data_IF_040585692832
#
_entry.id   IF_040585692832
#
_cell.length_a   1.000
_cell.length_b   1.000
_cell.length_c   1.000
_cell.angle_alpha   90.00
_cell.angle_beta   90.00
_cell.angle_gamma   90.00
#
_symmetry.space_group_name_H-M   'P 1'
#
loop_
_entity.id
_entity.type
_entity.pdbx_description
1 polymer ?
#
# COMPACT_ATOMS: atom_id res chain seq x y z
N UNK A 1 28.79 -6.73 -10.39
CA UNK A 1 28.80 -5.30 -10.04
C UNK A 1 26.84 -5.47 -10.72
N UNK A 2 26.49 -4.97 -9.78
CA UNK A 2 24.93 -4.65 -9.98
C UNK A 2 25.24 -3.51 -10.96
N UNK A 3 24.74 -3.57 -11.92
CA UNK A 3 24.68 -1.91 -12.66
C UNK A 3 22.98 -1.46 -12.76
N UNK A 4 22.57 -0.57 -11.99
CA UNK A 4 21.04 -0.02 -11.69
C UNK A 4 20.63 -0.04 -13.47
N UNK A 5 21.38 0.03 -14.64
CA UNK A 5 20.88 0.06 -15.62
C UNK A 5 20.14 -1.07 -16.26
N UNK A 6 20.34 -2.17 -15.51
CA UNK A 6 19.70 -3.24 -16.25
C UNK A 6 18.53 -4.17 -15.95
N UNK A 7 18.03 -3.36 -15.04
CA UNK A 7 16.42 -3.64 -14.67
C UNK A 7 15.85 -2.42 -14.54
N UNK A 8 15.06 -1.76 -15.33
CA UNK A 8 14.19 -1.14 -15.00
C UNK A 8 12.86 -0.89 -14.20
N UNK A 9 12.73 0.07 -13.10
CA UNK A 9 11.78 0.05 -12.01
C UNK A 9 10.38 -0.73 -12.50
N UNK A 10 9.93 -1.88 -11.87
CA UNK A 10 9.05 -2.78 -12.54
C UNK A 10 8.01 -1.64 -12.46
N UNK A 11 7.86 -0.72 -10.99
CA UNK A 11 6.89 0.35 -10.47
C UNK A 11 6.11 1.35 -11.77
N UNK A 12 7.52 1.51 -12.76
CA UNK A 12 7.15 2.56 -13.64
C UNK A 12 6.68 1.87 -15.33
N UNK A 13 6.76 0.81 -14.99
CA UNK A 13 6.45 0.04 -16.69
C UNK A 13 4.48 0.61 -16.87
N UNK A 14 4.47 0.23 -17.73
CA UNK A 14 3.00 1.03 -18.12
C UNK A 14 2.22 -0.47 -18.34
N UNK A 15 1.07 -0.77 -17.80
CA UNK A 15 0.29 -2.00 -17.41
C UNK A 15 -0.71 -2.05 -19.00
N UNK A 16 -0.27 -3.17 -19.34
CA UNK A 16 -0.59 -3.31 -20.82
C UNK A 16 -2.48 -3.58 -20.94
N UNK A 17 -3.10 -2.78 -21.41
CA UNK A 17 -4.59 -2.72 -21.35
C UNK A 17 -5.31 -1.77 -20.36
N UNK A 18 -4.82 -0.98 -19.39
CA UNK A 18 -5.00 -0.34 -18.36
C UNK A 18 -5.35 0.72 -19.56
N UNK A 19 -6.67 1.74 -18.78
CA UNK A 19 -6.65 3.06 -19.08
C UNK A 19 -7.14 3.79 -18.43
N UNK A 20 -7.41 5.55 -18.10
CA UNK A 20 -7.96 6.04 -17.15
C UNK A 20 -8.62 6.00 -16.80
N UNK A 21 -9.73 5.05 -17.01
CA UNK A 21 -11.18 4.35 -16.56
C UNK A 21 -10.23 3.12 -15.49
N UNK A 22 -9.43 2.82 -15.69
CA UNK A 22 -8.83 1.59 -14.70
C UNK A 22 -8.25 2.57 -13.41
N UNK A 23 -8.40 4.00 -12.96
CA UNK A 23 -8.33 4.79 -12.08
C UNK A 23 -9.16 4.97 -11.33
N UNK A 24 -9.59 4.98 -9.81
CA UNK A 24 -10.48 5.26 -9.14
C UNK A 24 -10.21 6.87 -8.22
N UNK A 25 -11.22 7.56 -8.59
CA UNK A 25 -10.40 8.54 -8.67
C UNK A 25 -11.17 9.35 -6.76
N UNK A 26 -11.68 8.43 -5.81
CA UNK A 26 -11.67 8.31 -4.24
C UNK A 26 -9.84 8.30 -4.10
N UNK A 27 -9.78 7.07 -4.55
CA UNK A 27 -8.00 6.46 -4.08
C UNK A 27 -7.31 7.59 -4.86
N UNK A 28 -7.26 8.48 -5.39
CA UNK A 28 -6.71 9.59 -5.96
C UNK A 28 -6.43 10.77 -5.29
N UNK A 29 -8.10 11.08 -4.66
CA UNK A 29 -8.33 12.10 -3.56
C UNK A 29 -7.71 12.18 -2.56
N UNK A 30 -8.03 10.13 -1.85
CA UNK A 30 -7.22 10.00 -0.19
C UNK A 30 -5.56 10.29 -0.46
N UNK A 31 -4.95 9.96 -1.95
CA UNK A 31 -3.58 9.78 -2.05
C UNK A 31 -2.94 11.43 -1.72
N UNK A 32 -3.74 12.10 -2.35
CA UNK A 32 -3.82 13.86 -2.26
C UNK A 32 -3.72 14.46 -0.26
N UNK A 33 -5.09 13.87 -0.10
CA UNK A 33 -5.53 14.25 1.85
C UNK A 33 -4.09 13.45 1.86
N UNK A 34 -3.44 12.48 1.92
CA UNK A 34 -2.90 11.93 2.92
C UNK A 34 -1.15 12.87 2.62
N UNK A 35 -0.90 12.91 1.37
CA UNK A 35 0.23 14.09 0.77
C UNK A 35 0.29 15.38 1.99
N UNK A 36 -1.30 16.10 1.94
CA UNK A 36 -1.58 17.58 3.02
C UNK A 36 -1.53 17.32 4.16
N UNK A 37 -1.56 16.12 4.67
CA UNK A 37 -1.30 15.79 5.93
C UNK A 37 0.42 15.73 6.57
N UNK A 38 0.84 14.97 5.11
CA UNK A 38 2.77 14.79 5.97
C UNK A 38 3.60 15.73 5.35
N UNK A 39 2.96 16.39 4.22
CA UNK A 39 3.83 18.00 3.82
C UNK A 39 2.90 19.19 3.48
N UNK A 40 2.51 19.34 4.54
CA UNK A 40 1.57 21.26 4.62
C UNK A 40 1.92 22.06 3.85
N UNK A 41 3.48 22.00 3.38
CA UNK A 41 3.91 23.00 2.48
C UNK A 41 3.87 22.31 0.49
N UNK A 42 3.52 21.04 0.30
CA UNK A 42 3.20 20.69 -0.79
C UNK A 42 2.38 21.26 -1.37
N UNK A 43 2.67 21.45 -2.94
CA UNK A 43 1.80 22.03 -3.93
C UNK A 43 1.18 21.30 -4.76
N UNK A 44 1.78 19.89 -4.53
CA UNK A 44 1.48 18.96 -5.17
C UNK A 44 -0.05 18.36 -5.00
N UNK A 45 -1.13 17.97 -3.93
CA UNK A 45 -1.64 18.13 -3.83
C UNK A 45 -2.77 19.16 -4.79
N UNK A 46 -2.72 19.84 -4.83
CA UNK A 46 -3.19 21.31 -5.31
C UNK A 46 -3.56 20.83 -6.91
N UNK A 47 -2.68 20.01 -7.92
CA UNK A 47 -2.50 19.78 -9.06
C UNK A 47 -3.89 19.13 -9.42
N UNK A 48 -4.21 20.04 -11.07
CA UNK A 48 -5.28 18.51 -11.63
C UNK A 48 -4.75 17.64 -11.37
N UNK A 49 -5.88 16.45 -11.39
CA UNK A 49 -5.60 14.95 -10.96
C UNK A 49 -4.45 14.24 -12.23
N UNK A 50 -4.68 14.32 -13.28
CA UNK A 50 -4.01 14.04 -14.65
C UNK A 50 -2.64 14.51 -13.97
N UNK A 51 -2.39 16.09 -13.81
CA UNK A 51 -0.88 16.53 -13.28
C UNK A 51 -0.40 16.50 -12.30
N UNK A 52 -0.99 16.02 -11.06
CA UNK A 52 -0.57 14.93 -9.97
C UNK A 52 -0.05 13.50 -10.18
N UNK A 53 -0.65 13.10 -10.98
CA UNK A 53 -0.86 11.68 -11.03
C UNK A 53 0.39 10.97 -12.19
N UNK A 54 0.87 12.20 -13.13
CA UNK A 54 2.01 12.17 -13.99
C UNK A 54 3.21 13.04 -12.88
N UNK A 55 3.14 13.47 -11.98
CA UNK A 55 4.13 14.07 -11.65
C UNK A 55 4.78 13.05 -10.28
N UNK A 56 4.00 12.04 -9.56
CA UNK A 56 4.20 11.21 -9.00
C UNK A 56 4.61 9.89 -9.36
N UNK A 57 4.47 9.74 -10.99
CA UNK A 57 4.87 8.72 -12.45
C UNK A 57 4.14 7.48 -11.95
N UNK A 58 2.83 8.30 -11.66
CA UNK A 58 1.50 7.02 -11.62
C UNK A 58 0.82 6.50 -12.88
N UNK A 59 1.22 7.65 -13.51
CA UNK A 59 0.43 7.80 -15.13
C UNK A 59 1.64 8.39 -15.71
N UNK A 60 1.47 8.14 -16.86
CA UNK A 60 2.55 8.74 -17.98
C UNK A 60 1.25 9.29 -19.54
N UNK A 61 2.00 10.54 -19.61
CA UNK A 61 1.44 11.04 -20.75
C UNK A 61 2.09 11.01 -22.26
N UNK A 62 1.10 10.00 -23.37
CA UNK A 62 1.88 9.88 -24.41
C UNK A 62 0.89 10.01 -25.49
N UNK A 63 1.05 11.74 -26.34
CA UNK A 63 0.57 12.13 -27.01
C UNK A 63 -1.28 12.01 -26.87
N UNK A 64 -1.76 12.64 -25.99
CA UNK A 64 -3.32 12.98 -25.38
C UNK A 64 -3.66 11.60 -25.05
N UNK A 65 -3.24 10.64 -25.06
CA UNK A 65 -3.48 9.04 -24.20
C UNK A 65 -3.22 9.19 -22.26
N UNK A 66 -4.04 8.70 -21.74
CA UNK A 66 -3.08 8.47 -20.38
C UNK A 66 -2.58 7.20 -20.68
N UNK A 67 -1.24 6.68 -20.21
CA UNK A 67 -0.61 5.50 -20.04
C UNK A 67 -0.02 5.35 -18.08
N UNK A 68 -1.42 4.16 -18.12
CA UNK A 68 -1.08 3.44 -16.35
C UNK A 68 -0.09 3.19 -15.98
N UNK A 69 0.85 3.24 -14.87
CA UNK A 69 1.80 2.36 -14.50
C UNK A 69 1.59 1.47 -13.37
N UNK A 70 2.34 0.38 -13.24
CA UNK A 70 1.91 -0.53 -12.46
C UNK A 70 1.78 0.37 -10.91
N UNK A 71 3.21 1.73 -10.74
CA UNK A 71 2.86 1.91 -9.50
C UNK A 71 1.53 2.78 -9.56
N UNK A 72 0.73 3.64 -10.52
CA UNK A 72 -0.23 4.23 -10.51
C UNK A 72 -1.73 2.79 -10.36
N UNK A 73 -2.01 2.26 -10.95
CA UNK A 73 -2.74 0.95 -10.49
C UNK A 73 -2.79 0.09 -9.50
N UNK A 74 -1.50 0.06 -8.47
CA UNK A 74 -1.11 -0.25 -7.04
C UNK A 74 -1.66 0.83 -6.43
N UNK A 75 -1.86 2.27 -6.60
CA UNK A 75 -1.97 2.94 -5.80
C UNK A 75 -3.38 3.61 -5.67
N UNK A 76 -3.93 4.31 -7.11
CA UNK A 76 -4.78 4.63 -6.94
C UNK A 76 -6.00 3.83 -8.13
N UNK A 77 -5.56 2.62 -8.35
CA UNK A 77 -6.58 1.50 -9.31
C UNK A 77 -7.60 1.18 -8.41
N UNK A 78 -9.00 1.21 -9.38
CA UNK A 78 -9.91 0.01 -9.00
C UNK A 78 -9.25 -1.16 -8.47
N UNK A 79 -9.69 -1.92 -7.81
CA UNK A 79 -9.35 -3.11 -6.90
C UNK A 79 -9.95 -3.67 -7.97
N UNK A 80 -11.24 -4.20 -8.87
CA UNK A 80 -11.17 -5.07 -10.43
C UNK A 80 -10.33 -4.56 -11.39
N UNK A 81 -9.71 -3.43 -11.21
CA UNK A 81 -8.95 -3.58 -12.47
C UNK A 81 -7.29 -3.76 -11.85
N UNK A 82 -7.03 -4.28 -10.40
CA UNK A 82 -5.99 -4.56 -9.83
C UNK A 82 -6.04 -6.10 -10.04
N UNK A 83 -7.19 -6.50 -9.69
CA UNK A 83 -7.17 -8.05 -9.73
C UNK A 83 -7.49 -8.52 -10.94
N UNK A 84 -7.64 -7.72 -12.45
CA UNK A 84 -7.45 -8.53 -13.45
C UNK A 84 -6.51 -7.82 -14.15
N UNK A 85 -5.59 -7.07 -13.86
CA UNK A 85 -4.42 -6.93 -14.35
C UNK A 85 -3.24 -7.23 -14.08
N UNK A 86 -3.15 -6.70 -12.67
CA UNK A 86 -2.28 -7.67 -11.48
C UNK A 86 -2.58 -8.73 -10.87
N UNK A 87 -2.72 -9.49 -11.02
CA UNK A 87 -3.50 -10.85 -9.62
C UNK A 87 -2.04 -11.27 -9.06
N UNK A 88 -1.25 -10.60 -9.12
CA UNK A 88 -0.27 -11.01 -8.11
C UNK A 88 -0.12 -9.97 -7.37
N UNK A 89 -0.59 -8.79 -7.15
CA UNK A 89 -0.92 -8.15 -6.21
C UNK A 89 -1.88 -8.33 -5.06
N UNK A 90 -1.91 -9.57 -4.89
CA UNK A 90 -2.68 -9.62 -4.17
C UNK A 90 -1.74 -10.15 -2.55
N UNK A 91 -2.31 -9.68 -1.68
CA UNK A 91 -1.87 -9.35 -0.19
C UNK A 91 -2.85 -10.07 0.95
N UNK A 92 -2.39 -11.38 1.75
CA UNK A 92 -3.01 -11.65 2.56
C UNK A 92 -2.47 -11.65 4.37
N UNK A 93 -3.49 -11.58 4.86
CA UNK A 93 -3.53 -11.00 6.16
C UNK A 93 -3.65 -12.49 7.06
N UNK A 94 -2.81 -13.03 7.90
CA UNK A 94 -3.04 -14.11 8.41
C UNK A 94 -2.62 -13.60 10.03
N UNK A 95 -3.94 -14.11 10.82
CA UNK A 95 -3.33 -13.93 12.23
C UNK A 95 -3.71 -15.60 12.83
N UNK A 96 -2.41 -15.60 14.35
CA UNK A 96 -2.85 -16.87 14.66
C UNK A 96 -2.73 -16.41 16.18
N UNK A 97 -3.82 -17.05 17.00
CA UNK A 97 -3.82 -16.37 18.62
C UNK A 97 -2.73 -17.42 19.27
N UNK A 98 -2.14 -18.39 18.82
CA UNK A 98 -0.87 -18.65 19.38
C UNK A 98 0.30 -19.51 18.55
N UNK A 99 1.49 -19.19 18.77
CA UNK A 99 2.60 -19.41 18.07
C UNK A 99 2.35 -21.20 17.69
N UNK A 100 2.08 -21.86 18.60
CA UNK A 100 2.01 -23.30 18.22
C UNK A 100 0.47 -23.94 17.35
N UNK A 101 -0.08 -22.97 16.72
CA UNK A 101 -1.21 -23.05 16.57
C UNK A 101 -0.76 -23.15 14.41
N UNK A 102 -0.99 -24.49 13.88
CA UNK A 102 -1.25 -24.64 12.24
C UNK A 102 -2.01 -24.02 12.06
N UNK A 103 -3.59 -23.23 12.09
CA UNK A 103 -4.74 -23.02 11.77
C UNK A 103 -4.68 -21.42 11.99
N UNK A 104 -5.21 -20.79 11.27
CA UNK A 104 -4.98 -19.36 11.69
C UNK A 104 -6.40 -19.05 11.88
N UNK A 105 -7.06 -18.13 12.62
CA UNK A 105 -7.92 -18.00 13.63
C UNK A 105 -8.40 -16.76 12.30
N UNK A 106 -8.35 -15.93 11.49
CA UNK A 106 -8.19 -14.92 10.38
C UNK A 106 -7.87 -14.84 9.73
N UNK A 107 -8.29 -14.53 8.46
CA UNK A 107 -7.96 -14.68 6.36
C UNK A 107 -8.81 -13.44 6.26
N UNK A 108 -7.50 -12.49 5.88
CA UNK A 108 -8.05 -11.66 4.70
C UNK A 108 -7.35 -11.52 3.37
N UNK A 109 -7.90 -11.55 2.06
CA UNK A 109 -7.26 -12.02 1.04
C UNK A 109 -7.57 -10.42 0.40
N UNK A 110 -6.41 -9.47 -0.12
CA UNK A 110 -7.02 -8.26 -0.20
C UNK A 110 -6.42 -7.74 -1.90
N UNK A 111 -6.99 -7.39 -2.73
CA UNK A 111 -6.54 -6.86 -4.20
C UNK A 111 -7.08 -5.65 -4.53
N UNK A 112 -6.73 -4.84 -3.68
CA UNK A 112 -6.70 -3.15 -3.97
C UNK A 112 -6.16 -2.68 -3.32
N UNK A 113 -6.13 -1.02 -3.77
CA UNK A 113 -4.92 0.27 -3.73
C UNK A 113 -4.34 0.08 -2.49
N UNK A 114 -2.71 0.15 -2.38
CA UNK A 114 -1.88 0.12 -1.44
C UNK A 114 -2.62 0.52 -0.18
N UNK A 115 -2.99 2.02 -0.31
CA UNK A 115 -3.26 2.55 0.72
C UNK A 115 -4.33 2.27 1.73
N UNK A 116 -5.65 2.05 0.44
CA UNK A 116 -6.75 1.21 1.45
C UNK A 116 -6.05 -0.78 1.96
N UNK A 117 -5.37 -1.28 1.62
CA UNK A 117 -4.62 -2.33 2.22
C UNK A 117 -3.87 -1.67 3.51
N UNK A 118 -3.13 -0.74 3.47
CA UNK A 118 -2.33 0.05 4.56
C UNK A 118 -3.45 -0.08 5.72
N UNK A 119 -4.67 1.23 5.50
CA UNK A 119 -5.67 1.62 5.98
C UNK A 119 -6.30 0.30 7.23
N UNK A 120 -6.52 -0.83 6.37
CA UNK A 120 -7.03 -2.00 6.93
C UNK A 120 -6.51 -3.21 7.50
N UNK A 121 -5.19 -2.98 7.17
CA UNK A 121 -4.30 -3.60 8.00
C UNK A 121 -3.88 -2.88 9.29
N UNK A 122 -3.65 -1.89 9.12
CA UNK A 122 -3.68 -0.75 10.27
C UNK A 122 -5.00 -1.03 11.44
N UNK A 123 -5.79 -0.86 11.01
CA UNK A 123 -6.99 -1.08 11.90
C UNK A 123 -6.97 -2.68 12.51
N UNK A 124 -6.93 -3.47 11.97
CA UNK A 124 -7.08 -4.95 11.96
C UNK A 124 -5.80 -5.30 12.95
N UNK A 125 -4.70 -4.90 12.89
CA UNK A 125 -3.41 -4.99 13.86
C UNK A 125 -4.05 -4.58 15.16
N UNK A 126 -4.24 -3.20 14.94
CA UNK A 126 -4.95 -2.40 16.34
C UNK A 126 -6.07 -3.47 17.30
N UNK A 127 -6.84 -4.00 16.63
CA UNK A 127 -7.88 -5.01 17.14
C UNK A 127 -7.01 -5.91 18.07
N UNK A 128 -5.72 -6.26 17.50
CA UNK A 128 -5.31 -7.44 18.32
C UNK A 128 -3.84 -7.03 19.03
N UNK A 129 -3.47 -5.63 18.69
CA UNK A 129 -2.65 -5.34 19.65
C UNK A 129 -3.27 -4.64 21.14
N UNK A 130 -2.63 -5.74 22.07
CA UNK A 130 -3.30 -5.62 23.73
C UNK A 130 -2.26 -4.39 24.23
N UNK A 131 -3.15 -3.72 25.06
CA UNK A 131 -2.91 -2.73 26.20
C UNK A 131 -2.41 -3.72 27.16
N UNK A 132 -1.05 -3.65 27.76
CA UNK A 132 -0.76 -3.94 28.92
C UNK A 132 -0.19 -3.01 30.24
N UNK A 133 -1.09 -2.84 31.35
CA UNK A 133 -0.83 -2.28 32.17
C UNK A 133 0.59 -2.51 32.74
N UNK A 134 1.55 -2.31 33.02
CA UNK A 134 3.09 -2.27 33.47
C UNK A 134 2.98 -1.47 35.13
N UNK A 135 3.78 -2.11 36.19
CA UNK A 135 3.75 -1.07 37.39
C UNK A 135 5.12 -1.08 37.54
N UNK A 136 6.24 0.20 37.31
CA UNK A 136 7.45 0.50 37.48
C UNK A 136 7.59 1.07 38.22
N UNK A 137 7.58 0.62 39.82
CA UNK A 137 7.64 1.63 40.85
C UNK A 137 6.66 2.00 41.60
N UNK A 138 6.59 3.20 41.59
CA UNK A 138 5.09 4.11 42.14
C UNK A 138 4.30 4.60 40.60
N UNK A 139 4.73 4.12 39.26
CA UNK A 139 3.74 4.72 38.49
C UNK A 139 3.54 3.50 37.21
N UNK A 140 2.12 3.10 36.84
CA UNK A 140 1.37 2.68 36.05
C UNK A 140 1.67 2.87 34.72
N UNK A 141 2.22 1.95 34.00
CA UNK A 141 2.98 2.40 32.18
C UNK A 141 1.58 1.69 32.01
N UNK A 142 0.88 2.14 30.63
CA UNK A 142 -0.13 1.78 29.26
C UNK A 142 1.12 1.17 28.34
N UNK A 143 1.21 0.01 27.87
CA UNK A 143 2.20 -0.57 27.17
C UNK A 143 1.24 -1.25 26.29
N UNK A 144 1.47 -1.25 25.02
CA UNK A 144 0.92 -1.84 23.56
C UNK A 144 1.77 -2.79 23.40
N UNK A 145 1.76 -4.39 22.93
CA UNK A 145 2.79 -4.73 22.30
C UNK A 145 3.27 -4.46 21.12
N UNK A 146 3.31 -4.30 20.60
CA UNK A 146 3.70 -3.54 19.71
C UNK A 146 3.62 -1.72 19.17
N UNK A 147 4.42 -0.79 19.17
CA UNK A 147 4.02 0.22 18.91
C UNK A 147 3.69 0.45 17.08
N UNK A 148 2.69 1.41 17.09
CA UNK A 148 1.73 1.41 15.82
C UNK A 148 2.98 2.19 14.60
N UNK A 149 3.90 2.98 15.12
CA UNK A 149 4.97 2.99 14.27
C UNK A 149 5.63 2.18 13.39
N UNK A 150 5.99 1.25 14.67
CA UNK A 150 7.21 -0.35 14.05
C UNK A 150 5.98 -1.07 13.37
N UNK A 151 4.87 -1.14 13.85
CA UNK A 151 4.36 -1.80 12.89
C UNK A 151 3.77 -1.70 10.73
N UNK A 152 3.31 -0.21 10.98
CA UNK A 152 3.24 0.21 9.99
C UNK A 152 4.17 0.61 9.03
N UNK A 153 5.59 0.65 9.73
CA UNK A 153 7.16 0.58 8.82
C UNK A 153 7.07 -0.73 8.40
N UNK A 154 6.71 -1.23 9.18
CA UNK A 154 7.09 -2.86 8.81
C UNK A 154 5.96 -3.67 7.29
N UNK A 155 4.55 -2.77 7.84
CA UNK A 155 3.48 -3.15 6.50
C UNK A 155 4.00 -2.60 5.13
N UNK A 156 4.74 -1.64 5.42
CA UNK A 156 5.34 -0.32 4.17
C UNK A 156 6.52 -0.93 3.75
N UNK A 157 7.27 -1.56 4.29
CA UNK A 157 8.53 -1.92 3.74
C UNK A 157 8.21 -3.62 2.80
N UNK A 158 7.11 -4.65 3.51
CA UNK A 158 6.54 -6.00 3.41
C UNK A 158 5.76 -5.35 1.40
N UNK A 159 5.14 -4.18 1.47
CA UNK A 159 4.56 -3.66 0.42
C UNK A 159 5.36 -2.87 -0.86
N UNK A 160 6.40 -2.31 -0.28
CA UNK A 160 7.18 -1.30 -1.34
C UNK A 160 8.34 -2.32 -1.56
N UNK A 161 9.31 -3.42 -1.02
CA UNK A 161 9.77 -4.17 -1.22
C UNK A 161 9.83 -5.46 -1.94
N UNK A 162 8.30 -5.85 -2.28
CA UNK A 162 7.99 -7.14 -3.04
C UNK A 162 8.32 -6.88 -4.34
N UNK A 163 8.92 -7.53 -4.66
CA UNK A 163 8.70 -8.31 -6.10
C UNK A 163 7.46 -8.16 -6.42
N UNK A 164 7.10 -7.28 -7.78
CA UNK A 164 5.67 -7.61 -8.19
C UNK A 164 5.67 -8.09 -9.73
N UNK A 165 7.04 -8.99 -9.94
CA UNK A 165 7.06 -9.71 -11.08
C UNK A 165 7.10 -10.95 -10.79
N UNK A 166 7.21 -11.22 -9.41
CA UNK A 166 6.37 -12.74 -8.75
C UNK A 166 4.95 -12.75 -8.30
N UNK A 167 4.90 -14.10 -9.20
CA UNK A 167 2.90 -14.50 -9.05
C UNK A 167 2.67 -15.14 -7.64
N UNK A 168 4.04 -14.96 -6.23
CA UNK A 168 3.60 -15.22 -4.87
C UNK A 168 3.01 -13.51 -4.29
N UNK A 169 1.73 -14.55 -3.71
CA UNK A 169 1.46 -13.45 -2.77
C UNK A 169 2.46 -12.72 -1.66
N UNK A 170 1.93 -11.40 -0.85
CA UNK A 170 2.37 -11.15 0.09
C UNK A 170 1.91 -11.76 1.30
N UNK A 171 2.79 -12.21 2.45
CA UNK A 171 2.41 -12.83 3.46
C UNK A 171 2.33 -12.03 4.92
#
# INVERSE_FOLDING_TARGET
>A
LYSPADNPDFSAKIVEGATESDIDLLEVYRLKEKLRIRDAGSALPDLADTTFLDNLNLIRMDKDEVRVTVAGLLFVGKAASIARLLPQAEVIYLHYSDEAQTEYDNRMDMQEPVISILDKLTERIRTYNRLTNVQVGLFRLEVYDFSEAVFQEALLNALAHRSYEDMAPVY
#
